data_IF_855011546364
#
_entry.id   IF_855011546364
#
_cell.length_a   1.000
_cell.length_b   1.000
_cell.length_c   1.000
_cell.angle_alpha   90.00
_cell.angle_beta   90.00
_cell.angle_gamma   90.00
#
_symmetry.space_group_name_H-M   'P 1'
#
loop_
_entity.id
_entity.type
_entity.pdbx_description
1 polymer ?
#
# COMPACT_ATOMS: atom_id res chain seq x y z
N UNK A 1 -14.53 9.49 28.59
CA UNK A 1 -13.95 10.06 28.10
C UNK A 1 -15.05 11.39 27.69
N UNK A 2 -14.80 12.56 27.86
CA UNK A 2 -15.81 13.74 27.21
C UNK A 2 -15.13 14.08 26.21
N UNK A 3 -14.08 13.72 25.41
CA UNK A 3 -12.99 14.50 24.46
C UNK A 3 -12.33 13.04 23.86
N UNK A 4 -12.37 13.27 22.48
CA UNK A 4 -11.56 12.61 21.47
C UNK A 4 -10.39 12.28 21.96
N UNK A 5 -9.80 11.39 22.47
CA UNK A 5 -8.64 10.55 22.31
C UNK A 5 -7.66 10.09 20.95
N UNK A 6 -6.46 10.63 20.81
CA UNK A 6 -5.72 10.50 19.37
C UNK A 6 -4.78 10.22 19.94
N UNK A 7 -4.28 9.25 18.93
CA UNK A 7 -3.09 8.52 19.75
C UNK A 7 -2.07 7.72 18.10
N UNK A 8 -0.97 7.80 18.13
CA UNK A 8 -0.19 7.40 17.05
C UNK A 8 0.45 6.48 17.87
N UNK A 9 0.10 5.17 17.01
CA UNK A 9 1.12 4.05 17.70
C UNK A 9 2.26 3.50 16.57
N UNK A 10 2.10 3.97 15.17
CA UNK A 10 3.49 3.83 14.28
C UNK A 10 3.07 4.72 13.15
N UNK A 11 3.74 5.07 12.17
CA UNK A 11 3.65 5.18 11.25
C UNK A 11 4.18 7.05 10.85
N UNK A 12 4.68 7.88 12.45
CA UNK A 12 5.30 9.28 12.04
C UNK A 12 6.81 9.49 11.04
N UNK A 13 7.57 8.39 11.37
CA UNK A 13 8.69 8.74 10.63
C UNK A 13 9.44 7.39 9.55
N UNK A 14 8.18 6.55 9.08
CA UNK A 14 8.40 5.70 8.66
C UNK A 14 7.77 5.62 7.00
N UNK A 15 8.13 4.85 6.44
CA UNK A 15 7.20 4.47 5.26
C UNK A 15 6.83 3.01 6.24
N UNK A 16 5.38 2.85 5.59
CA UNK A 16 4.79 1.51 6.22
C UNK A 16 4.57 1.56 7.48
N UNK A 17 3.65 0.26 8.12
CA UNK A 17 2.69 0.28 9.31
C UNK A 17 2.48 1.47 10.02
N UNK A 18 1.22 1.58 9.09
CA UNK A 18 0.51 2.64 9.93
C UNK A 18 -0.51 2.52 10.62
N UNK A 19 -0.77 2.76 11.77
CA UNK A 19 -1.24 2.70 13.08
C UNK A 19 -1.63 4.00 13.56
N UNK A 20 -2.87 4.44 13.66
CA UNK A 20 -3.54 5.67 14.43
C UNK A 20 -4.64 4.95 14.89
N UNK A 21 -5.00 5.31 16.69
CA UNK A 21 -6.35 5.12 16.79
C UNK A 21 -6.82 6.91 17.50
N UNK A 22 -8.28 6.76 17.28
CA UNK A 22 -9.44 7.41 18.01
C UNK A 22 -10.04 6.94 19.05
N UNK A 23 -10.40 7.57 19.94
CA UNK A 23 -11.27 6.90 20.92
C UNK A 23 -11.79 8.20 22.03
N UNK A 24 -13.35 7.76 22.16
CA UNK A 24 -14.50 8.44 22.27
C UNK A 24 -14.91 7.86 23.21
N UNK A 25 -15.36 7.77 24.92
CA UNK A 25 -15.87 6.78 25.65
C UNK A 25 -15.38 5.66 25.42
N UNK A 26 -16.35 4.29 25.31
CA UNK A 26 -15.86 3.30 25.12
C UNK A 26 -15.81 2.69 23.50
N UNK A 27 -16.06 3.38 22.32
CA UNK A 27 -15.78 3.45 21.28
C UNK A 27 -13.85 4.04 20.80
N UNK A 28 -13.75 3.26 20.03
CA UNK A 28 -12.67 3.21 19.25
C UNK A 28 -12.62 2.82 18.02
N UNK A 29 -11.77 3.71 17.23
CA UNK A 29 -12.05 3.68 15.52
C UNK A 29 -9.77 3.38 15.80
N UNK A 30 -9.51 2.30 14.86
CA UNK A 30 -8.02 2.60 14.14
C UNK A 30 -7.71 2.57 12.85
N UNK A 31 -7.14 3.11 12.50
CA UNK A 31 -7.16 3.24 10.90
C UNK A 31 -5.79 2.49 10.41
N UNK A 32 -6.35 1.73 9.91
CA UNK A 32 -4.95 0.47 9.62
C UNK A 32 -4.62 -0.40 10.48
N UNK A 33 -3.91 -1.36 10.24
CA UNK A 33 -3.79 -1.91 11.54
C UNK A 33 -1.84 -2.52 10.28
N UNK A 34 -1.11 -2.16 9.93
CA UNK A 34 0.02 -2.88 8.72
C UNK A 34 1.38 -3.34 9.65
N UNK A 35 1.73 -3.93 8.70
CA UNK A 35 3.46 -4.74 8.99
C UNK A 35 4.39 -3.42 9.88
N UNK A 36 4.55 -3.56 10.76
CA UNK A 36 5.86 -2.17 11.32
C UNK A 36 7.09 -2.22 10.36
N UNK A 37 8.30 -1.76 9.87
CA UNK A 37 9.19 -1.64 10.17
C UNK A 37 10.09 -2.85 10.21
N UNK A 38 10.80 -3.83 10.09
CA UNK A 38 11.18 -4.59 10.42
C UNK A 38 10.85 -6.07 11.31
N UNK A 39 9.18 -5.79 10.56
CA UNK A 39 8.26 -7.27 11.21
C UNK A 39 8.27 -8.03 9.95
N UNK A 40 8.81 -9.20 10.32
CA UNK A 40 8.56 -10.47 9.03
C UNK A 40 7.14 -10.74 9.05
N UNK A 41 6.32 -10.78 7.73
CA UNK A 41 4.74 -11.00 7.84
C UNK A 41 4.41 -12.34 8.18
N UNK A 42 5.47 -13.44 8.12
CA UNK A 42 5.28 -15.17 8.38
C UNK A 42 5.24 -15.09 9.95
N UNK A 43 6.19 -14.36 10.51
CA UNK A 43 6.07 -14.18 12.13
C UNK A 43 4.69 -13.27 12.53
N UNK A 44 4.21 -12.43 11.70
CA UNK A 44 2.87 -11.53 12.17
C UNK A 44 1.95 -12.56 11.69
N UNK A 45 1.57 -13.39 11.09
CA UNK A 45 0.97 -14.71 10.61
C UNK A 45 0.71 -15.28 12.10
N UNK A 46 2.03 -15.91 12.85
CA UNK A 46 2.13 -17.07 13.91
C UNK A 46 1.75 -16.00 15.10
N UNK A 47 0.18 -16.03 15.93
CA UNK A 47 0.03 -15.45 17.47
C UNK A 47 0.64 -16.50 18.26
N UNK A 48 1.03 -17.39 18.08
CA UNK A 48 1.95 -17.77 19.50
C UNK A 48 3.41 -17.08 19.83
N UNK A 49 3.76 -16.25 18.40
CA UNK A 49 5.06 -15.09 19.18
C UNK A 49 4.26 -13.53 18.95
N UNK A 50 2.82 -13.04 19.24
CA UNK A 50 2.76 -12.03 19.85
C UNK A 50 2.96 -11.10 20.81
N UNK A 51 3.38 -11.93 22.13
CA UNK A 51 4.08 -12.10 22.89
C UNK A 51 5.54 -11.03 23.31
N UNK A 52 6.36 -11.70 22.10
CA UNK A 52 7.73 -11.58 21.44
C UNK A 52 7.86 -9.88 20.93
N UNK A 53 6.74 -10.05 19.24
CA UNK A 53 7.10 -9.11 18.94
C UNK A 53 6.39 -8.06 19.49
N UNK A 54 5.78 -7.95 20.73
CA UNK A 54 4.90 -6.58 21.01
C UNK A 54 6.03 -6.59 22.13
N UNK A 55 7.58 -7.27 22.67
CA UNK A 55 8.56 -6.91 23.10
C UNK A 55 9.64 -6.25 22.49
N UNK A 56 9.61 -7.19 21.59
CA UNK A 56 10.96 -6.63 20.18
C UNK A 56 10.10 -5.14 19.61
N UNK A 57 9.34 -4.32 19.44
CA UNK A 57 8.34 -3.47 19.19
C UNK A 57 8.43 -3.43 17.55
N UNK A 58 7.60 -4.79 17.24
CA UNK A 58 7.01 -5.72 16.02
C UNK A 58 5.79 -5.50 15.93
N UNK A 59 5.10 -4.86 17.01
CA UNK A 59 3.39 -4.63 17.10
C UNK A 59 3.60 -3.74 18.59
N UNK A 60 2.65 -3.09 18.29
CA UNK A 60 2.23 -1.83 19.27
C UNK A 60 1.40 -2.80 20.59
N UNK A 61 1.62 -1.90 21.46
CA UNK A 61 1.25 -2.27 22.57
C UNK A 61 -0.14 -1.70 22.94
N UNK A 62 -1.32 -2.01 22.06
CA UNK A 62 -2.58 -1.43 21.94
C UNK A 62 -3.51 -1.90 23.09
N UNK A 63 -4.14 -1.37 24.25
CA UNK A 63 -4.64 -1.95 25.63
C UNK A 63 -6.32 -2.22 24.68
N UNK A 64 -6.67 -3.82 25.04
CA UNK A 64 -7.68 -4.19 24.88
C UNK A 64 -8.40 -5.11 23.30
N UNK A 65 -6.47 -4.97 22.41
CA UNK A 65 -6.75 -5.46 20.80
C UNK A 65 -6.43 -6.78 20.87
N UNK A 66 -5.11 -7.36 21.70
CA UNK A 66 -4.98 -9.03 21.99
C UNK A 66 -5.70 -9.86 22.83
N UNK A 67 -5.51 -11.05 22.60
CA UNK A 67 -6.25 -12.44 23.44
C UNK A 67 -5.51 -12.64 24.46
N UNK A 68 -6.30 -12.49 25.51
CA UNK A 68 -5.81 -13.29 27.04
C UNK A 68 -4.82 -14.05 26.57
N UNK A 69 -4.92 -15.27 25.62
CA UNK A 69 -4.36 -16.26 25.68
C UNK A 69 -2.49 -16.26 25.07
N UNK A 70 -2.40 -14.81 24.21
CA UNK A 70 -1.48 -14.73 23.53
C UNK A 70 -0.58 -13.65 24.10
N UNK A 71 -1.01 -13.00 25.20
CA UNK A 71 -0.19 -11.89 26.26
C UNK A 71 0.24 -12.16 27.39
N UNK A 72 0.80 -13.71 27.49
CA UNK A 72 1.65 -14.38 28.58
C UNK A 72 2.55 -13.87 29.44
N UNK A 73 3.10 -13.00 29.31
CA UNK A 73 4.54 -12.13 30.01
C UNK A 73 4.00 -10.45 29.73
N UNK A 74 3.16 -10.23 29.13
CA UNK A 74 3.00 -9.02 28.72
C UNK A 74 2.02 -7.75 29.19
N UNK A 75 2.69 -7.14 30.11
CA UNK A 75 1.67 -6.63 30.78
C UNK A 75 0.50 -5.34 29.81
N UNK A 76 -1.03 -6.29 29.56
CA UNK A 76 -1.38 -5.33 28.54
C UNK A 76 -3.09 -5.70 29.18
N UNK A 77 -4.07 -5.01 28.93
CA UNK A 77 -5.42 -5.07 28.98
C UNK A 77 -5.53 -6.14 27.62
N UNK A 78 -6.18 -7.06 27.85
CA UNK A 78 -6.37 -8.14 26.71
C UNK A 78 -7.77 -7.88 26.77
N UNK A 79 -7.52 -8.09 25.21
CA UNK A 79 -9.50 -8.16 24.43
C UNK A 79 -10.71 -8.64 24.98
N UNK A 80 -10.14 -9.67 25.74
CA UNK A 80 -11.67 -10.19 27.14
C UNK A 80 -12.03 -9.79 28.03
N UNK A 81 -10.74 -8.42 28.45
CA UNK A 81 -11.06 -8.14 29.72
C UNK A 81 -10.77 -6.74 29.52
N UNK A 82 -11.18 -5.99 28.26
CA UNK A 82 -11.37 -4.91 28.12
C UNK A 82 -13.09 -4.60 27.40
N UNK A 83 -13.62 -3.49 27.76
CA UNK A 83 -14.58 -2.74 27.30
C UNK A 83 -15.09 -1.94 26.10
N UNK A 84 -13.88 -1.98 25.73
CA UNK A 84 -13.34 -0.78 24.46
C UNK A 84 -14.02 -1.66 23.34
N UNK A 85 -15.53 -1.15 22.60
CA UNK A 85 -15.46 -1.72 21.48
C UNK A 85 -14.63 -0.94 20.33
N UNK A 86 -13.44 -2.06 19.74
CA UNK A 86 -12.97 -1.24 18.42
C UNK A 86 -13.27 -1.88 17.26
N UNK A 87 -13.30 -0.72 16.09
CA UNK A 87 -13.07 -1.60 15.21
C UNK A 87 -12.06 -1.04 14.38
N UNK A 88 -11.60 -1.72 13.34
CA UNK A 88 -10.80 -1.34 12.02
C UNK A 88 -10.98 -0.89 10.77
N UNK A 89 -10.65 0.50 10.41
CA UNK A 89 -11.03 0.77 9.44
C UNK A 89 -9.51 0.72 8.26
N UNK A 90 -9.68 0.25 7.37
CA UNK A 90 -8.07 -0.45 6.49
C UNK A 90 -8.68 0.24 5.19
N UNK A 91 -7.63 1.40 4.59
CA UNK A 91 -7.40 2.21 3.57
C UNK A 91 -7.36 1.21 2.13
N UNK A 92 -6.32 0.38 2.29
CA UNK A 92 -6.15 -0.59 1.00
C UNK A 92 -5.01 -1.79 1.38
N UNK A 93 -5.06 -2.53 0.70
CA UNK A 93 -4.65 -3.84 0.70
C UNK A 93 -2.87 -4.80 0.98
N UNK A 94 -2.31 -3.39 0.70
CA UNK A 94 -0.79 -3.38 1.17
C UNK A 94 -0.53 -3.79 2.44
N UNK A 95 0.75 -4.82 2.43
CA UNK A 95 1.16 -5.47 3.95
C UNK A 95 1.57 -4.29 5.10
N UNK A 96 1.96 -3.22 4.80
CA UNK A 96 2.20 -2.00 5.56
C UNK A 96 1.14 -1.38 6.00
N UNK A 97 0.29 -1.85 5.14
CA UNK A 97 -1.60 -1.29 6.14
C UNK A 97 -2.59 -2.60 6.47
N UNK A 98 -2.26 -3.91 6.19
CA UNK A 98 -3.09 -4.63 6.84
C UNK A 98 -2.15 -6.06 7.67
N UNK A 99 -0.80 -5.89 7.47
CA UNK A 99 0.09 -6.77 7.83
C UNK A 99 0.35 -7.46 9.09
N UNK A 100 -0.35 -6.57 9.84
CA UNK A 100 -0.63 -7.41 11.26
C UNK A 100 -1.84 -7.81 11.59
N UNK A 101 -2.54 -8.00 10.29
CA UNK A 101 -4.17 -8.72 10.78
C UNK A 101 -3.91 -10.14 11.14
N UNK A 102 -3.48 -10.92 11.08
CA UNK A 102 -2.63 -12.04 11.58
C UNK A 102 -2.77 -12.49 13.38
N UNK A 103 -2.76 -10.80 13.85
CA UNK A 103 -2.41 -10.31 14.92
C UNK A 103 -3.48 -10.24 16.14
N UNK A 104 -4.53 -10.35 14.92
CA UNK A 104 -6.15 -9.58 15.70
C UNK A 104 -6.83 -10.49 16.70
N UNK A 105 -7.77 -10.19 17.28
CA UNK A 105 -9.11 -11.06 17.93
C UNK A 105 -9.98 -11.05 16.07
N UNK A 106 -10.10 -12.28 15.95
CA UNK A 106 -11.31 -12.60 14.80
C UNK A 106 -12.41 -12.23 14.79
N UNK A 107 -12.42 -11.35 16.13
CA UNK A 107 -14.10 -10.61 16.39
C UNK A 107 -14.19 -9.46 16.24
N UNK A 108 -12.99 -8.95 15.92
CA UNK A 108 -12.41 -7.41 15.91
C UNK A 108 -13.58 -7.19 14.50
N UNK A 109 -14.44 -6.07 13.89
CA UNK A 109 -14.73 -5.73 12.50
C UNK A 109 -13.84 -4.60 12.24
N UNK A 110 -13.44 -5.41 10.84
CA UNK A 110 -12.88 -4.43 9.34
C UNK A 110 -12.92 -4.05 8.70
N UNK A 111 -13.53 -2.70 8.55
CA UNK A 111 -14.49 -2.22 7.51
C UNK A 111 -13.68 -1.53 6.48
N UNK A 112 -13.53 -1.77 4.98
CA UNK A 112 -13.29 -1.58 3.91
C UNK A 112 -13.74 -1.39 2.63
N UNK A 113 -13.71 -0.56 1.69
CA UNK A 113 -14.23 -0.43 0.30
C UNK A 113 -14.79 -1.92 -0.01
N UNK A 114 -15.54 -1.95 -0.43
CA UNK A 114 -16.29 -3.47 -0.64
C UNK A 114 -15.06 -3.65 -2.21
N UNK A 115 -14.60 -3.45 -3.03
CA UNK A 115 -13.51 -3.48 -4.28
C UNK A 115 -12.65 -4.32 -3.37
N UNK A 116 -11.88 -3.62 -2.06
CA UNK A 116 -10.90 -4.52 -1.74
C UNK A 116 -11.13 -5.96 -0.79
N UNK A 117 -12.73 -5.98 -0.22
CA UNK A 117 -12.83 -6.97 0.31
C UNK A 117 -12.92 -8.36 -0.70
N UNK A 118 -13.24 -8.12 -1.50
CA UNK A 118 -13.81 -8.63 -2.63
C UNK A 118 -12.56 -8.98 -3.61
N UNK A 119 -11.19 -8.00 -3.48
CA UNK A 119 -9.83 -8.35 -4.52
C UNK A 119 -9.39 -9.03 -3.45
N UNK A 120 -9.38 -8.78 -1.90
CA UNK A 120 -8.53 -9.85 -0.71
C UNK A 120 -9.09 -10.89 -1.28
N UNK A 121 -10.57 -11.49 -1.48
CA UNK A 121 -10.73 -12.76 -1.21
C UNK A 121 -9.84 -13.35 -2.47
N UNK A 122 -9.89 -12.76 -3.47
CA UNK A 122 -9.07 -13.59 -4.86
C UNK A 122 -7.38 -13.33 -5.13
N UNK A 123 -6.99 -12.54 -3.56
CA UNK A 123 -5.81 -12.81 -3.63
C UNK A 123 -5.18 -13.81 -2.63
N UNK A 124 -6.35 -13.68 -1.56
CA UNK A 124 -6.16 -14.87 -0.82
C UNK A 124 -6.43 -16.08 -1.53
N UNK A 125 -7.71 -16.72 -1.94
CA UNK A 125 -7.92 -18.31 -2.96
C UNK A 125 -6.90 -17.96 -3.52
N UNK A 126 -5.96 -17.15 -4.12
CA UNK A 126 -4.36 -17.89 -4.81
C UNK A 126 -3.11 -17.80 -4.36
N UNK A 127 -2.85 -17.15 -3.24
CA UNK A 127 -2.09 -17.69 -2.19
C UNK A 127 -1.08 -16.61 -2.53
N UNK A 128 -1.59 -15.19 -2.92
CA UNK A 128 -0.62 -14.15 -3.49
C UNK A 128 -0.97 -12.91 -2.58
N UNK A 129 -1.68 -12.72 -0.93
CA UNK A 129 -1.86 -12.49 0.06
C UNK A 129 -2.25 -13.77 1.05
N UNK A 130 -1.46 -13.16 2.68
CA UNK A 130 -1.90 -13.70 3.72
C UNK A 130 -3.13 -14.13 3.83
N UNK A 131 -3.82 -15.45 4.34
CA UNK A 131 -4.74 -15.46 4.50
C UNK A 131 -5.26 -15.21 6.33
N UNK A 132 -6.03 -13.95 6.04
CA UNK A 132 -5.90 -13.13 8.02
C UNK A 132 -7.68 -13.88 8.58
N UNK A 133 -7.35 -14.11 9.40
CA UNK A 133 -8.98 -14.84 9.98
C UNK A 133 -9.66 -13.44 10.84
N UNK A 134 -10.13 -12.36 9.84
CA UNK A 134 -10.61 -11.61 10.69
C UNK A 134 -12.24 -11.41 10.26
N UNK A 135 -13.10 -10.43 10.64
CA UNK A 135 -14.53 -10.59 10.24
C UNK A 135 -14.58 -9.05 9.55
N UNK A 136 -14.89 -9.33 8.01
CA UNK A 136 -14.66 -8.17 7.21
C UNK A 136 -16.02 -7.79 6.58
N UNK A 137 -15.90 -6.44 7.16
CA UNK A 137 -17.10 -5.55 6.65
C UNK A 137 -17.50 -4.74 5.58
N UNK A 138 -17.71 -5.18 4.02
CA UNK A 138 -17.57 -4.11 3.58
C UNK A 138 -18.31 -3.35 2.97
N UNK A 139 -18.14 -1.92 2.73
CA UNK A 139 -18.75 -0.49 2.34
C UNK A 139 -18.67 0.24 1.24
N UNK A 140 -19.33 0.03 0.88
CA UNK A 140 -19.85 0.71 -0.62
C UNK A 140 -18.95 1.98 -1.11
N UNK A 141 -18.69 2.56 -2.00
CA UNK A 141 -18.49 3.77 -2.64
C UNK A 141 -18.99 5.07 -1.81
N UNK A 142 -18.31 6.06 -1.05
CA UNK A 142 -18.36 7.19 -0.99
C UNK A 142 -19.87 6.34 0.38
N UNK A 143 -19.70 5.11 0.77
CA UNK A 143 -20.19 4.58 1.98
C UNK A 143 -20.44 5.19 3.38
N UNK A 144 -21.18 5.52 4.22
CA UNK A 144 -20.66 6.28 5.89
C UNK A 144 -21.27 4.48 6.50
N UNK A 145 -20.72 4.39 8.05
CA UNK A 145 -20.79 3.46 8.99
C UNK A 145 -21.23 4.36 10.23
N UNK A 146 -21.23 3.91 11.23
CA UNK A 146 -22.02 4.53 12.70
C UNK A 146 -20.64 3.40 13.25
N UNK A 147 -20.12 4.16 14.28
CA UNK A 147 -19.35 3.34 15.69
C UNK A 147 -19.45 4.16 17.07
N UNK A 148 -20.37 3.79 17.79
CA UNK A 148 -21.26 4.65 18.45
C UNK A 148 -21.23 6.46 18.50
N UNK A 149 -20.59 7.19 19.22
CA UNK A 149 -20.35 8.33 18.63
C UNK A 149 -19.95 8.86 17.30
N UNK A 150 -18.95 8.17 16.47
CA UNK A 150 -18.25 8.51 15.20
C UNK A 150 -19.26 7.87 14.34
N UNK A 151 -19.47 9.22 13.00
CA UNK A 151 -19.35 8.74 11.75
C UNK A 151 -18.40 8.57 10.74
N UNK A 152 -17.80 7.64 10.12
CA UNK A 152 -16.82 7.36 8.78
C UNK A 152 -17.29 7.41 7.93
N UNK A 153 -16.16 8.06 7.06
CA UNK A 153 -16.67 7.92 5.29
C UNK A 153 -15.31 7.71 4.63
N UNK A 154 -15.60 6.03 3.46
CA UNK A 154 -15.28 5.69 2.59
C UNK A 154 -14.92 6.05 1.17
N UNK A 155 -14.00 6.84 1.27
CA UNK A 155 -13.52 7.67 0.09
C UNK A 155 -12.47 7.16 -1.01
N UNK A 156 -12.81 6.68 -1.99
CA UNK A 156 -12.25 5.94 -3.05
C UNK A 156 -10.82 6.90 -3.36
N UNK A 157 -9.95 6.29 -3.51
CA UNK A 157 -8.81 7.17 -3.72
C UNK A 157 -8.16 6.05 -5.05
N UNK A 158 -7.24 7.03 -6.22
CA UNK A 158 -6.52 6.22 -6.68
C UNK A 158 -4.96 5.78 -6.60
N UNK A 159 -4.71 4.57 -6.36
CA UNK A 159 -3.39 3.99 -5.69
C UNK A 159 -3.03 2.58 -6.88
N UNK A 160 -2.05 1.85 -6.12
CA UNK A 160 -1.97 0.33 -7.53
C UNK A 160 -2.49 -0.65 -6.59
N UNK A 161 -3.23 -0.30 -5.68
CA UNK A 161 -4.34 -1.62 -5.83
C UNK A 161 -5.64 -1.49 -5.37
N UNK A 162 -6.37 -2.02 -6.27
CA UNK A 162 -8.15 -1.63 -6.23
C UNK A 162 -8.74 -1.98 -4.36
N UNK A 163 -9.95 -0.60 -4.70
CA UNK A 163 -9.97 -0.48 -3.17
C UNK A 163 -9.90 0.35 -2.28
N UNK A 164 -8.60 1.27 -2.70
CA UNK A 164 -8.30 2.17 -1.89
C UNK A 164 -8.84 3.24 -1.88
N UNK A 165 -8.47 3.89 -0.33
CA UNK A 165 -9.52 4.79 0.30
C UNK A 165 -8.97 5.59 1.83
N UNK A 166 -9.45 6.68 1.45
CA UNK A 166 -9.23 8.00 2.73
C UNK A 166 -10.62 7.65 2.92
N UNK A 167 -10.37 7.72 4.77
CA UNK A 167 -11.36 7.59 5.89
C UNK A 167 -11.47 8.58 6.39
N UNK A 168 -12.87 9.25 6.20
CA UNK A 168 -13.42 10.49 7.05
C UNK A 168 -13.48 10.36 8.10
N UNK A 169 -13.58 10.82 9.17
CA UNK A 169 -13.99 10.59 10.52
C UNK A 169 -14.65 11.57 11.27
N UNK A 170 -15.75 11.72 11.62
CA UNK A 170 -16.41 12.42 12.92
C UNK A 170 -16.62 12.58 14.24
N UNK A 171 -16.06 12.69 15.12
CA UNK A 171 -16.16 12.45 16.02
C UNK A 171 -17.44 14.06 16.87
N UNK A 172 -17.35 13.64 18.04
CA UNK A 172 -18.21 15.01 18.83
C UNK A 172 -17.47 15.95 18.79
N UNK A 173 -16.13 15.73 18.92
CA UNK A 173 -15.45 17.29 18.77
C UNK A 173 -14.01 17.65 17.88
N UNK A 174 -13.98 16.37 17.05
CA UNK A 174 -13.14 16.69 16.28
C UNK A 174 -13.30 15.72 14.98
N UNK A 175 -13.16 16.61 13.52
CA UNK A 175 -12.92 15.74 12.25
C UNK A 175 -11.48 15.54 12.19
N UNK A 176 -11.33 14.37 11.57
CA UNK A 176 -9.91 13.87 10.95
C UNK A 176 -10.50 13.32 9.62
N UNK A 177 -9.17 13.83 8.36
CA UNK A 177 -9.04 12.87 7.37
C UNK A 177 -7.52 11.79 7.60
N UNK A 178 -8.17 10.46 7.23
CA UNK A 178 -6.56 9.90 7.01
C UNK A 178 -6.51 9.53 5.20
N UNK A 179 -5.72 9.82 4.65
CA UNK A 179 -5.71 9.77 3.11
C UNK A 179 -5.23 8.50 2.99
N UNK A 180 -5.12 7.66 3.74
CA UNK A 180 -4.65 6.33 2.81
C UNK A 180 -3.30 6.79 2.32
N UNK A 181 -2.67 5.63 1.07
CA UNK A 181 -1.99 5.81 0.14
C UNK A 181 -2.71 6.57 -1.20
N UNK A 182 -1.99 7.30 -1.82
CA UNK A 182 -2.64 8.29 -3.19
C UNK A 182 -1.74 8.70 -3.85
N UNK A 183 -2.18 8.41 -5.24
CA UNK A 183 -1.23 9.00 -6.68
C UNK A 183 -2.52 10.12 -7.78
N UNK A 184 -1.49 10.63 -8.29
CA UNK A 184 -2.50 11.80 -9.79
C UNK A 184 -1.62 10.85 -10.69
N UNK A 185 -0.82 9.91 -10.64
CA UNK A 185 -0.14 9.15 -11.57
C UNK A 185 -0.47 8.12 -12.21
N UNK A 186 -1.50 7.36 -11.44
CA UNK A 186 -2.19 6.22 -11.41
C UNK A 186 -3.35 6.16 -12.91
N UNK A 187 -3.96 4.92 -12.98
CA UNK A 187 -5.56 4.87 -13.99
C UNK A 187 -6.50 5.39 -13.65
N UNK A 188 -6.19 5.94 -12.28
CA UNK A 188 -8.31 7.00 -11.93
C UNK A 188 -7.86 8.15 -11.05
N UNK A 189 -6.63 9.34 -11.57
CA UNK A 189 -6.63 10.45 -11.17
C UNK A 189 -7.67 11.48 -10.66
N UNK A 190 -9.28 10.80 -11.74
CA UNK A 190 -9.91 11.81 -11.11
C UNK A 190 -11.03 11.26 -9.53
N UNK A 191 -10.51 10.22 -9.33
CA UNK A 191 -10.54 9.75 -7.80
C UNK A 191 -10.18 10.49 -6.66
N UNK A 192 -9.27 11.00 -6.93
CA UNK A 192 -8.14 12.41 -6.30
C UNK A 192 -8.76 13.26 -6.17
N UNK A 193 -8.97 13.78 -7.32
CA UNK A 193 -9.48 15.09 -7.74
C UNK A 193 -10.92 15.30 -6.61
N UNK A 194 -11.78 13.94 -7.19
CA UNK A 194 -12.94 14.08 -6.56
C UNK A 194 -12.79 13.86 -4.87
N UNK A 195 -11.57 13.04 -4.22
CA UNK A 195 -11.80 13.10 -3.03
C UNK A 195 -10.93 14.62 -2.28
N UNK A 196 -10.52 15.07 -3.01
CA UNK A 196 -9.73 16.54 -2.78
C UNK A 196 -11.02 17.60 -2.31
N UNK A 197 -11.82 17.99 -3.25
CA UNK A 197 -13.19 18.56 -3.50
C UNK A 197 -14.25 17.86 -1.96
N UNK A 198 -13.85 17.18 -1.70
CA UNK A 198 -14.66 16.45 -0.62
C UNK A 198 -14.18 16.49 0.54
N UNK A 199 -12.71 16.65 0.75
CA UNK A 199 -11.96 16.73 1.57
C UNK A 199 -12.50 18.66 1.98
N UNK A 200 -12.10 19.05 1.30
CA UNK A 200 -12.06 20.48 1.20
C UNK A 200 -13.47 20.95 1.74
N UNK A 201 -14.84 20.26 1.44
CA UNK A 201 -16.11 20.40 1.71
C UNK A 201 -16.33 19.73 3.18
N UNK A 202 -15.57 18.79 3.56
CA UNK A 202 -15.61 18.12 4.63
C UNK A 202 -14.80 19.10 6.22
N UNK A 203 -13.92 20.03 6.00
CA UNK A 203 -13.57 21.07 6.58
C UNK A 203 -12.89 20.51 7.82
N UNK A 204 -11.76 19.36 7.57
CA UNK A 204 -11.18 18.97 8.75
C UNK A 204 -10.46 19.48 9.38
N UNK A 205 -10.49 19.52 11.19
CA UNK A 205 -9.70 19.53 11.65
C UNK A 205 -7.93 19.06 11.94
N UNK A 206 -8.40 17.96 11.35
CA UNK A 206 -6.93 17.19 11.27
C UNK A 206 -7.11 16.74 10.44
N UNK A 207 -5.61 16.63 9.11
CA UNK A 207 -5.04 15.48 7.81
C UNK A 207 -4.29 15.14 8.50
N UNK A 208 -4.40 13.46 8.65
CA UNK A 208 -2.82 13.13 8.23
C UNK A 208 -2.83 12.76 6.47
N UNK A 209 -1.77 12.92 6.30
CA UNK A 209 -1.27 12.82 4.54
C UNK A 209 -0.24 11.94 4.36
N UNK A 210 -0.20 11.01 3.83
CA UNK A 210 0.81 10.46 3.53
C UNK A 210 1.85 11.44 2.72
N UNK A 211 3.15 10.99 2.75
CA UNK A 211 4.33 11.76 2.17
C UNK A 211 5.63 11.02 1.72
N UNK A 212 5.17 9.62 1.02
CA UNK A 212 6.21 8.79 0.93
C UNK A 212 7.68 9.36 0.06
N UNK A 213 7.21 9.97 -1.10
CA UNK A 213 7.76 10.00 -2.02
C UNK A 213 8.63 11.92 -1.70
N UNK A 214 8.09 11.77 -0.28
CA UNK A 214 9.15 13.16 0.35
C UNK A 214 10.31 12.61 0.89
N UNK A 215 10.10 11.31 1.01
CA UNK A 215 11.75 10.45 1.85
C UNK A 215 12.89 10.32 1.12
N UNK A 216 12.19 10.78 -0.31
CA UNK A 216 13.41 10.76 -1.56
C UNK A 216 13.69 12.27 -1.80
N UNK A 217 13.55 13.18 -1.15
CA UNK A 217 13.38 14.71 -1.78
C UNK A 217 15.16 14.64 -1.22
N UNK A 218 15.85 15.03 -2.45
CA UNK A 218 17.65 15.19 -1.28
C UNK A 218 18.19 14.44 -1.20
N UNK A 219 17.67 12.96 -1.20
CA UNK A 219 18.07 11.77 -1.07
C UNK A 219 19.47 11.41 -2.38
N UNK A 220 20.82 11.13 -2.11
CA UNK A 220 22.22 10.81 -2.48
C UNK A 220 21.93 9.72 -2.97
N UNK A 221 21.72 8.99 -4.31
CA UNK A 221 21.74 7.70 -4.40
C UNK A 221 22.71 6.52 -3.49
N UNK A 222 21.98 5.33 -3.19
CA UNK A 222 23.09 4.52 -2.53
C UNK A 222 24.35 4.40 -2.84
N UNK A 223 25.14 3.44 -2.22
CA UNK A 223 26.31 2.95 -2.73
C UNK A 223 25.41 1.59 -4.52
N UNK A 224 24.63 0.86 -3.39
CA UNK A 224 23.83 0.06 -4.55
C UNK A 224 22.75 0.31 -5.69
N UNK A 225 22.36 1.41 -6.10
CA UNK A 225 21.36 2.70 -6.79
C UNK A 225 22.77 2.45 -7.33
N UNK A 226 23.90 2.97 -7.37
CA UNK A 226 24.60 3.57 -8.12
C UNK A 226 25.07 1.96 -8.97
N UNK A 227 25.38 0.79 -8.41
CA UNK A 227 25.92 -0.26 -8.95
C UNK A 227 24.49 -0.95 -9.90
N UNK A 228 23.53 -0.66 -9.24
CA UNK A 228 22.57 -1.46 -10.28
C UNK A 228 22.17 -0.34 -11.73
N UNK A 229 21.93 1.13 -11.38
CA UNK A 229 21.93 1.81 -12.68
C UNK A 229 23.39 1.44 -13.78
N UNK A 230 24.23 1.14 -13.36
CA UNK A 230 25.50 0.39 -13.93
C UNK A 230 25.24 -0.95 -15.01
N UNK A 231 24.49 -1.60 -14.01
CA UNK A 231 23.72 -3.07 -15.15
C UNK A 231 22.63 -3.19 -15.68
N UNK A 232 21.59 -2.26 -15.43
CA UNK A 232 20.23 -1.91 -15.71
C UNK A 232 19.85 -0.48 -16.45
N UNK A 233 18.66 -0.68 -17.03
CA UNK A 233 18.08 0.54 -18.05
C UNK A 233 17.11 1.17 -17.15
N UNK A 234 16.56 2.59 -17.45
CA UNK A 234 15.28 2.87 -16.81
C UNK A 234 14.52 3.62 -17.63
N UNK A 235 13.13 3.29 -18.06
CA UNK A 235 12.38 3.46 -18.63
C UNK A 235 11.57 4.97 -18.45
N UNK A 236 12.27 5.73 -16.89
CA UNK A 236 12.02 6.57 -16.73
C UNK A 236 10.37 7.31 -16.75
N UNK A 237 9.45 6.52 -16.17
CA UNK A 237 7.69 6.78 -16.55
C UNK A 237 7.23 7.58 -15.10
N UNK A 238 6.49 8.67 -15.98
CA UNK A 238 5.76 9.36 -14.74
C UNK A 238 4.12 9.24 -14.42
N UNK A 239 3.87 8.52 -14.95
CA UNK A 239 2.26 7.61 -14.59
C UNK A 239 2.50 6.06 -15.21
N UNK A 240 1.39 5.93 -14.87
CA UNK A 240 1.22 4.23 -15.86
C UNK A 240 1.04 4.40 -17.00
N UNK A 241 0.56 5.18 -17.25
CA UNK A 241 -0.16 5.54 -19.35
C UNK A 241 1.16 6.03 -19.75
N UNK A 242 1.95 6.52 -19.80
CA UNK A 242 3.84 6.63 -19.71
C UNK A 242 4.23 5.31 -19.93
N UNK A 243 4.47 4.28 -18.85
CA UNK A 243 4.83 3.25 -18.74
C UNK A 243 4.92 2.04 -19.42
N UNK A 244 3.24 2.07 -19.98
CA UNK A 244 2.65 1.06 -20.65
C UNK A 244 2.69 1.15 -22.72
N UNK A 245 3.28 2.86 -22.56
CA UNK A 245 3.38 3.42 -23.52
C UNK A 245 5.20 2.97 -24.23
N UNK A 246 5.88 3.24 -23.01
CA UNK A 246 7.23 2.95 -23.28
C UNK A 246 7.17 1.38 -22.76
N UNK A 247 6.84 0.57 -22.39
CA UNK A 247 6.92 -1.08 -22.33
C UNK A 247 6.65 -1.83 -23.62
N UNK A 248 5.41 -0.80 -24.76
CA UNK A 248 4.69 -1.29 -26.13
C UNK A 248 6.50 -1.25 -26.49
N UNK A 249 6.70 0.10 -26.54
CA UNK A 249 7.90 0.99 -27.86
C UNK A 249 9.22 -0.04 -27.36
N UNK A 250 9.30 -0.59 -26.19
CA UNK A 250 10.42 -1.48 -25.78
C UNK A 250 10.25 -2.63 -26.53
N UNK A 251 9.20 -3.18 -26.32
CA UNK A 251 8.83 -4.57 -26.91
C UNK A 251 8.93 -4.60 -27.99
N UNK A 252 8.34 -3.83 -28.58
CA UNK A 252 8.79 -3.83 -29.99
C UNK A 252 9.91 -3.81 -30.83
N UNK A 253 11.17 -2.98 -29.93
CA UNK A 253 12.62 -3.41 -30.55
C UNK A 253 13.42 -4.38 -30.18
N UNK A 254 12.71 -5.83 -29.37
CA UNK A 254 13.07 -7.00 -29.31
C UNK A 254 12.14 -7.85 -29.98
N UNK A 255 12.11 -7.87 -31.31
CA UNK A 255 10.84 -8.57 -31.95
C UNK A 255 10.97 -10.53 -31.74
N UNK A 256 12.33 -10.55 -31.99
CA UNK A 256 12.59 -11.95 -31.84
C UNK A 256 12.95 -12.56 -30.62
N UNK A 257 13.59 -11.34 -29.29
CA UNK A 257 13.72 -11.78 -27.86
C UNK A 257 11.94 -12.33 -27.18
N UNK A 258 12.30 -13.14 -25.80
CA UNK A 258 11.36 -13.44 -24.44
C UNK A 258 11.64 -12.04 -24.15
N UNK A 259 10.12 -11.88 -23.28
CA UNK A 259 10.25 -10.84 -22.60
C UNK A 259 9.73 -11.37 -21.20
N UNK A 260 10.48 -10.88 -20.08
CA UNK A 260 9.73 -11.24 -18.68
C UNK A 260 9.50 -9.85 -18.28
N UNK A 261 8.49 -9.92 -17.31
CA UNK A 261 7.93 -9.24 -16.24
C UNK A 261 7.23 -9.72 -15.44
N UNK A 262 8.38 -9.02 -14.20
CA UNK A 262 7.71 -8.88 -12.64
C UNK A 262 7.15 -7.73 -12.39
N UNK A 263 5.69 -7.57 -12.19
CA UNK A 263 4.88 -6.88 -11.66
C UNK A 263 4.13 -7.74 -10.34
N UNK A 264 3.78 -5.98 -9.59
CA UNK A 264 2.62 -6.61 -8.09
C UNK A 264 1.19 -7.11 -8.27
N UNK A 265 1.43 -8.29 -7.87
CA UNK A 265 -0.11 -8.87 -8.18
C UNK A 265 -1.43 -7.92 -7.45
N UNK A 266 -1.34 -7.05 -5.90
CA UNK A 266 -2.11 -6.04 -6.32
C UNK A 266 -2.85 -4.95 -7.53
N UNK A 267 -1.69 -4.78 -8.35
CA UNK A 267 -1.59 -3.64 -9.38
C UNK A 267 -2.37 -4.59 -10.80
N UNK A 268 -3.30 -4.85 -10.26
CA UNK A 268 -4.56 -6.26 -11.40
C UNK A 268 -4.77 -5.14 -12.76
N UNK A 269 -4.84 -4.29 -12.53
CA UNK A 269 -5.32 -3.48 -13.88
C UNK A 269 -4.35 -3.01 -14.66
N UNK A 270 -2.78 -2.67 -13.93
CA UNK A 270 -1.58 -2.68 -14.93
C UNK A 270 -1.28 -4.56 -15.59
N UNK A 271 -1.58 -5.49 -15.12
CA UNK A 271 -1.10 -6.71 -15.23
C UNK A 271 -2.33 -6.77 -16.45
N UNK A 272 -2.92 -6.86 -16.01
CA UNK A 272 -4.51 -6.75 -17.41
C UNK A 272 -3.90 -5.66 -18.64
N UNK A 273 -3.49 -4.67 -18.37
CA UNK A 273 -2.95 -3.92 -19.98
C UNK A 273 -2.15 -3.91 -20.10
N UNK A 274 -0.80 -4.48 -19.37
CA UNK A 274 0.69 -5.63 -19.92
C UNK A 274 0.12 -6.62 -21.09
N UNK A 275 -1.03 -7.37 -20.12
CA UNK A 275 -1.16 -8.55 -21.11
C UNK A 275 -1.63 -8.23 -22.05
N UNK A 276 -2.43 -6.77 -22.69
CA UNK A 276 -2.93 -6.60 -23.49
C UNK A 276 -1.91 -5.94 -24.76
N UNK A 277 -1.15 -5.26 -24.02
CA UNK A 277 0.44 -5.01 -24.80
C UNK A 277 0.90 -6.69 -25.19
N UNK A 278 1.37 -7.29 -24.62
CA UNK A 278 1.61 -8.48 -24.85
C UNK A 278 1.09 -9.17 -25.85
N UNK A 279 0.06 -9.10 -25.86
CA UNK A 279 -1.13 -9.56 -27.03
C UNK A 279 -1.37 -8.60 -28.21
N UNK A 280 -1.24 -7.35 -28.06
CA UNK A 280 -1.14 -6.65 -28.96
C UNK A 280 0.37 -6.91 -30.23
N UNK A 281 1.28 -7.43 -29.76
CA UNK A 281 2.02 -7.97 -30.42
C UNK A 281 2.28 -9.74 -30.82
N UNK A 282 1.35 -10.23 -30.58
CA UNK A 282 0.63 -11.41 -31.18
C UNK A 282 1.24 -12.47 -30.35
N UNK A 283 2.06 -12.01 -29.04
CA UNK A 283 2.55 -12.61 -28.08
C UNK A 283 1.31 -13.64 -27.04
N UNK A 284 1.74 -14.62 -26.69
CA UNK A 284 0.58 -14.96 -25.62
C UNK A 284 1.10 -14.56 -23.92
N UNK A 285 0.49 -14.02 -23.44
CA UNK A 285 1.37 -14.40 -21.87
C UNK A 285 1.21 -15.21 -21.22
N UNK A 286 2.62 -16.19 -20.63
CA UNK A 286 2.60 -17.26 -19.39
C UNK A 286 3.31 -16.00 -18.29
N UNK A 287 1.77 -17.02 -17.27
CA UNK A 287 1.85 -16.81 -16.04
C UNK A 287 2.46 -17.69 -14.88
N UNK A 288 2.68 -17.39 -13.80
CA UNK A 288 2.41 -18.68 -12.95
C UNK A 288 1.12 -19.04 -12.70
N UNK A 289 0.52 -20.18 -11.98
CA UNK A 289 -1.02 -20.46 -12.15
C UNK A 289 -2.08 -19.46 -11.38
N UNK A 290 -0.74 -19.17 -10.31
CA UNK A 290 -1.48 -17.95 -9.06
C UNK A 290 -2.08 -16.88 -9.87
N UNK A 291 -1.11 -16.30 -10.79
CA UNK A 291 -1.44 -14.77 -11.32
C UNK A 291 -2.26 -15.32 -12.67
N UNK A 292 -2.07 -16.82 -13.14
CA UNK A 292 -3.25 -16.70 -14.19
C UNK A 292 -4.66 -16.82 -13.64
N UNK A 293 -5.19 -17.96 -12.50
CA UNK A 293 -6.50 -17.81 -11.67
C UNK A 293 -6.93 -16.52 -11.53
N UNK A 294 -5.83 -15.72 -10.51
CA UNK A 294 -6.02 -13.89 -10.23
C UNK A 294 -6.59 -13.27 -11.46
N UNK A 295 -5.80 -13.06 -12.62
CA UNK A 295 -5.91 -12.29 -13.92
C UNK A 295 -7.34 -12.76 -14.77
N UNK A 296 -7.67 -14.03 -14.69
CA UNK A 296 -8.58 -14.84 -15.56
C UNK A 296 -9.97 -14.22 -14.56
N UNK A 297 -10.07 -14.03 -13.44
CA UNK A 297 -11.57 -13.57 -12.48
C UNK A 297 -11.56 -11.78 -13.23
N UNK A 298 -10.89 -10.93 -13.19
CA UNK A 298 -10.82 -9.41 -13.66
C UNK A 298 -11.27 -9.15 -15.54
N UNK A 299 -10.71 -10.44 -15.97
CA UNK A 299 -11.13 -10.14 -17.16
C UNK A 299 -12.52 -10.01 -18.24
N UNK A 300 -12.57 -8.51 -18.32
CA UNK A 300 -13.63 -8.24 -19.98
C UNK A 300 -13.40 -8.83 -20.89
N UNK A 301 -12.75 -9.37 -21.11
CA UNK A 301 -12.39 -9.72 -22.99
C UNK A 301 -11.51 -10.93 -22.64
N UNK A 302 -11.21 -11.85 -23.20
CA UNK A 302 -10.44 -12.82 -23.41
C UNK A 302 -9.26 -12.35 -24.03
N UNK A 303 -8.17 -13.04 -23.23
CA UNK A 303 -6.60 -12.42 -23.74
C UNK A 303 -6.02 -14.01 -23.96
N UNK A 304 -5.04 -13.60 -25.02
CA UNK A 304 -4.61 -15.16 -25.18
C UNK A 304 -3.24 -15.38 -23.82
N UNK A 305 -4.10 -15.65 -22.64
CA UNK A 305 -2.88 -15.79 -21.45
C UNK A 305 -2.72 -17.54 -21.45
N UNK A 306 -1.99 -17.72 -20.96
CA UNK A 306 -1.35 -19.39 -20.45
C UNK A 306 -0.86 -19.35 -18.79
N UNK A 307 -0.56 -20.42 -18.48
CA UNK A 307 -0.14 -20.46 -17.19
C UNK A 307 1.68 -21.45 -17.63
N UNK A 308 2.90 -21.46 -16.85
CA UNK A 308 3.84 -22.60 -17.15
C UNK A 308 3.28 -23.61 -16.24
N UNK A 309 4.04 -24.91 -16.93
CA UNK A 309 3.59 -26.24 -16.22
C UNK A 309 2.38 -27.12 -16.89
N UNK A 310 2.01 -27.98 -16.16
CA UNK A 310 1.56 -29.37 -16.11
C UNK A 310 -0.04 -28.31 -17.08
N UNK A 311 -0.58 -29.29 -18.48
CA UNK A 311 -2.07 -28.49 -18.67
C UNK A 311 -1.60 -27.21 -19.38
N UNK A 312 -0.44 -26.03 -19.18
CA UNK A 312 -0.35 -25.10 -19.41
C UNK A 312 0.69 -25.09 -20.84
N UNK A 313 2.13 -24.88 -20.81
CA UNK A 313 3.60 -24.49 -21.73
C UNK A 313 4.51 -25.07 -21.06
N UNK A 314 5.20 -25.24 -21.62
CA UNK A 314 6.89 -26.23 -20.64
C UNK A 314 7.85 -25.15 -21.31
N UNK A 315 9.44 -25.05 -20.46
CA UNK A 315 10.24 -24.29 -20.82
C UNK A 315 10.69 -24.37 -22.22
N UNK A 316 10.76 -25.92 -22.47
CA UNK A 316 11.26 -26.28 -23.76
C UNK A 316 10.37 -25.66 -25.18
N UNK A 317 8.76 -25.12 -25.11
CA UNK A 317 8.26 -24.94 -26.03
C UNK A 317 8.32 -23.21 -26.39
N UNK A 318 8.98 -23.06 -24.83
CA UNK A 318 9.19 -21.08 -24.50
C UNK A 318 10.33 -20.90 -25.66
N UNK A 319 11.61 -21.80 -25.13
CA UNK A 319 12.48 -22.22 -25.77
C UNK A 319 12.71 -21.83 -27.30
N UNK A 320 11.71 -22.84 -28.07
CA UNK A 320 11.83 -23.30 -29.38
C UNK A 320 11.31 -21.92 -29.71
N UNK A 321 10.42 -21.40 -29.56
CA UNK A 321 9.20 -19.76 -29.98
C UNK A 321 9.47 -18.85 -29.30
N UNK A 322 10.66 -18.13 -28.03
CA UNK A 322 10.94 -16.94 -27.33
C UNK A 322 9.90 -15.61 -27.84
N UNK A 323 9.98 -15.49 -28.95
CA UNK A 323 8.92 -14.45 -29.73
C UNK A 323 7.77 -14.44 -29.23
N UNK A 324 7.03 -15.81 -29.15
CA UNK A 324 5.82 -15.79 -29.07
C UNK A 324 5.46 -15.54 -27.67
N UNK A 325 5.92 -15.51 -27.05
CA UNK A 325 5.65 -15.53 -25.26
C UNK A 325 5.59 -14.32 -24.52
N UNK A 326 5.73 -13.68 -23.56
CA UNK A 326 5.77 -12.97 -22.65
C UNK A 326 5.33 -13.79 -21.24
N UNK A 327 6.69 -13.94 -20.54
CA UNK A 327 6.50 -14.55 -19.24
C UNK A 327 6.70 -13.96 -17.81
N UNK A 328 5.87 -13.97 -17.10
CA UNK A 328 5.40 -13.00 -16.11
C UNK A 328 6.34 -13.92 -14.60
N UNK A 329 7.20 -12.95 -14.14
CA UNK A 329 8.08 -13.80 -13.00
C UNK A 329 7.31 -13.69 -11.75
N UNK A 330 7.67 -15.13 -11.28
CA UNK A 330 7.48 -15.24 -9.69
C UNK A 330 8.31 -15.49 -9.12
N UNK A 331 8.58 -14.29 -8.03
CA UNK A 331 9.40 -14.31 -6.92
C UNK A 331 9.86 -15.36 -6.18
N UNK A 332 9.26 -16.23 -6.02
CA UNK A 332 9.06 -17.87 -4.81
C UNK A 332 9.27 -18.63 -5.52
N UNK A 333 9.59 -18.63 -6.76
CA UNK A 333 9.91 -19.47 -7.72
C UNK A 333 10.60 -19.82 -9.40
N UNK A 334 11.76 -19.13 -9.25
CA UNK A 334 12.71 -18.31 -10.07
C UNK A 334 12.81 -19.51 -10.99
N UNK A 335 12.32 -21.15 -11.05
CA UNK A 335 13.16 -22.15 -12.14
C UNK A 335 12.54 -21.48 -13.15
N UNK A 336 11.46 -21.37 -13.96
CA UNK A 336 11.38 -20.79 -15.08
C UNK A 336 12.31 -19.57 -15.82
N UNK A 337 12.63 -18.56 -15.13
CA UNK A 337 12.98 -17.36 -15.58
C UNK A 337 14.81 -17.67 -15.82
N UNK A 338 15.24 -18.72 -15.03
CA UNK A 338 16.48 -19.33 -15.38
C UNK A 338 16.59 -20.49 -15.97
N UNK A 339 15.67 -20.78 -16.71
CA UNK A 339 15.46 -22.28 -18.05
C UNK A 339 15.15 -21.63 -19.08
N UNK A 340 14.62 -20.61 -19.46
CA UNK A 340 14.18 -19.80 -20.56
C UNK A 340 15.60 -19.57 -21.20
N UNK A 341 15.49 -18.95 -22.52
CA UNK A 341 16.42 -18.35 -23.29
C UNK A 341 16.41 -17.12 -22.84
N UNK A 342 17.41 -16.02 -22.44
CA UNK A 342 17.13 -14.82 -21.80
C UNK A 342 16.75 -13.72 -22.86
N UNK A 343 15.80 -12.29 -22.89
CA UNK A 343 15.74 -11.32 -23.57
C UNK A 343 15.76 -10.29 -23.03
N UNK A 344 14.32 -9.74 -22.84
CA UNK A 344 14.37 -8.66 -22.05
C UNK A 344 13.86 -8.92 -20.17
N UNK A 345 13.79 -8.48 -19.42
CA UNK A 345 13.10 -8.35 -18.21
C UNK A 345 13.06 -7.07 -17.84
N UNK A 346 11.68 -7.03 -17.86
CA UNK A 346 10.88 -5.70 -17.47
C UNK A 346 10.62 -5.86 -15.48
N UNK A 347 11.61 -4.74 -15.08
CA UNK A 347 11.21 -5.53 -13.48
C UNK A 347 10.15 -3.75 -13.17
N UNK A 348 8.80 -4.13 -12.91
CA UNK A 348 7.65 -3.25 -12.86
C UNK A 348 7.16 -3.42 -11.82
N UNK A 349 7.84 -2.66 -10.89
CA UNK A 349 7.36 -2.82 -9.13
C UNK A 349 6.82 -3.98 -8.56
N UNK A 350 7.04 -5.35 -9.24
CA UNK A 350 7.66 -6.44 -8.17
C UNK A 350 7.99 -6.69 -7.32
N UNK A 351 8.41 -7.94 -6.68
CA UNK A 351 9.32 -8.27 -5.21
C UNK A 351 10.65 -8.65 -5.79
N UNK A 352 12.07 -8.22 -5.63
CA UNK A 352 12.09 -7.40 -4.20
C UNK A 352 12.03 -6.08 -5.19
N UNK A 353 11.82 -5.11 -4.10
CA UNK A 353 10.94 -3.58 -4.87
C UNK A 353 12.15 -2.62 -5.18
N UNK A 354 13.16 -2.82 -4.36
CA UNK A 354 14.31 -1.72 -4.14
C UNK A 354 15.49 -1.82 -3.51
N UNK A 355 16.51 -1.31 -3.75
CA UNK A 355 17.90 -0.84 -3.40
C UNK A 355 17.68 -1.29 -1.54
N UNK A 356 16.95 -0.65 -0.79
CA UNK A 356 16.46 -0.43 0.85
C UNK A 356 16.32 -2.46 0.83
N UNK A 357 16.01 -2.70 -0.05
CA UNK A 357 15.73 -4.24 0.15
C UNK A 357 17.37 -5.13 0.06
N UNK A 358 17.92 -5.98 1.12
CA UNK A 358 18.99 -6.31 0.77
C UNK A 358 19.06 -7.11 -0.21
N UNK A 359 17.90 -7.96 -0.90
CA UNK A 359 18.14 -9.28 -1.64
C UNK A 359 17.97 -8.62 -2.86
N UNK A 360 17.50 -7.18 -3.06
CA UNK A 360 17.08 -6.51 -4.52
C UNK A 360 18.39 -6.88 -5.29
N UNK A 361 19.68 -5.79 -4.70
CA UNK A 361 21.04 -5.90 -5.86
C UNK A 361 21.54 -7.33 -6.33
N UNK A 362 21.69 -8.38 -5.22
CA UNK A 362 21.57 -9.68 -5.84
C UNK A 362 20.75 -10.78 -6.65
N UNK A 363 19.68 -10.03 -6.29
CA UNK A 363 18.98 -10.55 -7.41
C UNK A 363 19.21 -10.14 -8.59
N UNK A 364 18.81 -8.75 -9.12
CA UNK A 364 19.22 -7.74 -10.14
C UNK A 364 20.87 -8.63 -10.86
N UNK A 365 21.97 -8.60 -10.26
CA UNK A 365 22.97 -9.41 -10.55
C UNK A 365 22.73 -10.75 -11.12
N UNK A 366 21.92 -11.74 -10.60
CA UNK A 366 21.75 -12.95 -10.70
C UNK A 366 21.05 -12.67 -12.24
N UNK A 367 20.14 -11.86 -12.29
CA UNK A 367 19.27 -11.54 -13.97
C UNK A 367 19.95 -11.29 -14.85
N UNK A 368 20.77 -10.30 -14.60
CA UNK A 368 21.84 -9.29 -16.05
C UNK A 368 23.04 -10.22 -16.00
N UNK A 369 23.81 -11.45 -14.78
CA UNK A 369 24.81 -12.58 -15.08
C UNK A 369 24.15 -13.23 -15.56
N UNK A 370 23.33 -14.01 -15.56
CA UNK A 370 22.28 -15.12 -16.34
C UNK A 370 22.30 -14.47 -18.13
N UNK A 371 22.04 -13.17 -18.18
CA UNK A 371 22.55 -12.72 -19.63
C UNK A 371 21.00 -11.61 -19.86
N UNK A 372 19.89 -11.48 -19.13
CA UNK A 372 18.55 -10.78 -19.27
C UNK A 372 19.36 -9.35 -19.53
N UNK A 373 18.28 -8.77 -20.54
CA UNK A 373 18.65 -7.04 -20.31
C UNK A 373 17.57 -6.53 -19.52
N UNK A 374 17.74 -6.01 -17.99
CA UNK A 374 16.90 -5.46 -17.20
C UNK A 374 16.96 -4.15 -17.33
N UNK A 375 15.71 -3.74 -17.77
CA UNK A 375 15.38 -2.96 -17.73
C UNK A 375 13.87 -2.64 -16.36
N UNK A 376 14.35 -1.09 -15.60
CA UNK A 376 13.96 -0.96 -14.79
C UNK A 376 12.09 -0.06 -15.61
N UNK A 377 11.16 -0.42 -15.36
CA UNK A 377 9.88 0.00 -15.67
C UNK A 377 9.08 0.85 -14.63
N UNK A 378 9.13 0.96 -13.54
CA UNK A 378 8.40 1.44 -12.49
C UNK A 378 7.72 2.77 -13.04
N UNK A 379 6.35 2.35 -12.01
CA UNK A 379 5.56 4.03 -12.03
C UNK A 379 5.01 3.48 -10.70
N UNK A 380 5.47 4.60 -9.80
CA UNK A 380 5.20 4.97 -8.20
C UNK A 380 3.75 4.67 -7.80
N UNK A 381 3.58 3.91 -6.67
CA UNK A 381 2.03 4.13 -6.06
C UNK A 381 1.38 5.04 -5.20
N UNK A 382 2.87 6.24 -5.01
CA UNK A 382 2.61 7.42 -4.13
C UNK A 382 2.52 8.47 -4.92
N UNK A 383 2.06 9.80 -4.06
CA UNK A 383 1.74 10.95 -5.47
C UNK A 383 3.12 11.63 -5.11
N UNK A 384 3.23 12.26 -6.56
CA UNK A 384 4.67 13.33 -6.51
C UNK A 384 4.73 14.08 -5.26
N UNK A 385 5.85 14.73 -4.91
CA UNK A 385 6.13 15.94 -4.37
C UNK A 385 5.05 17.00 -4.17
N UNK A 386 5.10 17.18 -5.37
CA UNK A 386 4.51 18.50 -6.25
C UNK A 386 2.31 18.24 -5.92
N UNK A 387 2.75 16.63 -6.49
CA UNK A 387 0.81 16.58 -6.11
C UNK A 387 0.68 16.82 -4.73
N UNK A 388 1.25 16.04 -3.34
CA UNK A 388 1.20 16.44 -2.51
C UNK A 388 0.70 17.70 -1.83
N UNK A 389 1.98 18.91 -2.61
CA UNK A 389 1.66 20.15 -2.16
C UNK A 389 0.54 20.57 -2.38
N UNK A 390 0.08 19.97 -3.75
CA UNK A 390 -1.42 20.48 -4.80
C UNK A 390 -1.97 20.30 -4.28
N UNK A 391 -2.59 19.06 -3.55
CA UNK A 391 -3.35 18.22 -2.62
C UNK A 391 -3.76 19.40 -1.40
N UNK A 392 -2.70 19.41 -0.28
CA UNK A 392 -2.69 19.82 0.24
C UNK A 392 -3.51 21.39 0.46
N UNK A 393 -2.64 22.59 -0.76
CA UNK A 393 -3.33 23.42 -1.02
C UNK A 393 -4.90 23.52 -1.47
N UNK A 394 -5.01 22.67 -1.68
CA UNK A 394 -6.95 22.07 -2.23
C UNK A 394 -7.39 22.59 -0.54
N UNK A 395 -7.14 21.27 0.09
CA UNK A 395 -8.39 20.58 1.04
C UNK A 395 -7.85 21.87 2.23
N UNK A 396 -6.95 22.68 2.75
CA UNK A 396 -6.73 23.50 3.35
C UNK A 396 -7.39 23.07 4.57
N UNK A 397 -6.64 22.10 5.42
CA UNK A 397 -7.07 21.45 7.04
C UNK A 397 -6.78 22.48 7.70
N UNK A 398 -7.53 22.53 8.85
CA UNK A 398 -6.86 23.49 10.05
C UNK A 398 -5.14 23.08 10.68
N UNK A 399 -5.21 21.58 10.69
CA UNK A 399 -3.81 21.17 10.93
C UNK A 399 -3.59 20.12 10.34
N UNK A 400 -2.42 20.25 9.78
CA UNK A 400 -1.69 18.94 8.69
C UNK A 400 -0.54 18.21 9.29
N UNK A 401 -0.91 16.94 9.60
CA UNK A 401 0.42 15.95 10.22
C UNK A 401 0.99 14.99 8.23
N UNK A 402 2.00 15.38 8.23
CA UNK A 402 2.76 14.94 7.59
C UNK A 402 2.96 13.69 8.09
N UNK A 403 2.60 12.30 7.41
CA UNK A 403 2.55 11.12 7.72
C UNK A 403 3.34 9.94 6.71
N UNK A 404 3.40 8.89 7.33
CA UNK A 404 3.86 7.72 5.92
C UNK A 404 4.93 8.25 5.51
N UNK A 405 6.33 8.72 5.96
CA UNK A 405 7.55 9.39 5.10
C UNK A 405 8.38 9.57 6.47
N UNK A 406 10.03 8.88 5.85
CA UNK A 406 11.04 9.20 6.62
C UNK A 406 11.47 10.38 7.05
N UNK A 407 11.28 11.73 6.05
CA UNK A 407 11.22 12.84 6.41
C UNK A 407 10.15 13.69 6.66
N UNK A 408 9.63 13.84 7.76
CA UNK A 408 8.10 14.25 8.05
C UNK A 408 8.30 15.79 8.12
N UNK A 409 9.59 15.98 8.76
CA UNK A 409 9.92 17.69 8.94
C UNK A 409 10.10 18.04 7.73
N UNK A 410 10.58 17.70 6.89
CA UNK A 410 10.67 18.79 5.30
C UNK A 410 9.60 18.63 4.59
N UNK A 411 9.04 17.44 4.75
CA UNK A 411 7.79 17.62 4.04
C UNK A 411 6.50 18.58 4.71
N UNK A 412 6.30 18.70 6.23
CA UNK A 412 5.60 19.50 7.08
C UNK A 412 6.32 21.37 7.00
N UNK A 413 7.72 21.16 6.94
CA UNK A 413 8.52 22.41 6.21
C UNK A 413 7.87 22.89 4.78
N UNK A 414 7.76 22.27 3.94
CA UNK A 414 7.28 22.80 2.72
C UNK A 414 5.67 22.82 2.59
N UNK A 415 5.30 21.93 3.42
CA UNK A 415 3.55 22.72 3.50
C UNK A 415 3.44 23.90 4.83
N UNK A 416 3.99 24.13 5.44
CA UNK A 416 3.95 25.26 6.17
C UNK A 416 4.35 26.56 5.12
N UNK A 417 5.25 26.70 4.43
CA UNK A 417 5.65 27.13 3.37
C UNK A 417 4.21 28.02 2.53
N UNK A 418 3.63 26.98 2.58
CA UNK A 418 2.23 27.20 1.72
C UNK A 418 0.93 28.09 2.28
N UNK A 419 1.35 28.54 4.09
CA UNK A 419 0.61 28.94 4.74
C UNK A 419 -0.44 28.14 5.84
N UNK A 420 -0.40 26.88 6.12
CA UNK A 420 -0.81 25.90 6.34
C UNK A 420 -0.16 25.45 7.65
N UNK A 421 -0.81 24.99 9.04
CA UNK A 421 -0.15 25.08 10.01
C UNK A 421 -0.17 23.34 10.19
N UNK A 422 0.83 23.07 10.60
CA UNK A 422 1.49 21.64 10.92
C UNK A 422 1.91 21.24 12.16
N UNK A 423 1.33 19.89 12.90
CA UNK A 423 1.07 19.63 13.52
C UNK A 423 2.46 18.69 13.90
N UNK A 424 3.50 17.97 14.46
CA UNK A 424 4.30 16.96 14.91
C UNK A 424 3.65 16.33 16.32
N UNK A 425 3.04 14.96 15.80
CA UNK A 425 2.76 14.24 16.98
C UNK A 425 3.76 13.57 17.30
N UNK A 426 4.03 12.85 18.48
CA UNK A 426 4.62 11.90 19.10
C UNK A 426 3.80 10.62 19.30
N UNK A 427 4.82 9.58 19.50
CA UNK A 427 4.41 8.14 19.91
C UNK A 427 4.14 8.44 21.13
N UNK A 428 3.76 7.46 22.39
CA UNK A 428 3.09 7.03 23.88
C UNK A 428 2.85 8.16 24.22
N UNK A 429 2.11 9.27 23.48
CA UNK A 429 1.12 10.67 23.64
C UNK A 429 -0.18 10.32 23.25
N UNK A 430 -1.25 10.95 24.12
CA UNK A 430 -2.47 10.84 23.57
C UNK A 430 -3.06 12.45 23.92
N UNK A 431 -3.41 12.72 22.77
CA UNK A 431 -3.73 13.63 22.77
C UNK A 431 -5.24 14.40 22.08
N UNK A 432 -5.77 15.31 22.98
CA UNK A 432 -7.20 16.12 22.98
C UNK A 432 -7.55 17.41 22.14
N UNK A 433 -8.88 17.08 20.95
CA UNK A 433 -8.29 17.99 20.50
C UNK A 433 -9.01 19.38 21.27
N UNK A 434 -9.01 19.98 22.15
CA UNK A 434 -9.08 20.69 23.21
C UNK A 434 -8.06 21.29 23.01
N UNK A 435 -6.91 20.82 23.84
CA UNK A 435 -5.36 21.10 23.68
C UNK A 435 -4.84 21.20 22.68
N UNK A 436 -5.04 21.04 21.54
CA UNK A 436 -4.15 21.04 20.44
C UNK A 436 -4.87 22.19 19.68
N UNK A 437 -6.44 22.59 19.47
CA UNK A 437 -6.15 23.34 18.69
C UNK A 437 -6.29 25.11 19.72
N UNK A 438 -6.14 25.32 21.16
CA UNK A 438 -5.71 26.15 21.52
C UNK A 438 -4.17 27.00 21.44
N UNK A 439 -3.53 25.25 21.24
CA UNK A 439 -2.04 25.29 21.11
C UNK A 439 -1.22 26.09 19.85
N UNK A 440 -2.72 25.79 18.76
CA UNK A 440 -2.20 25.79 17.14
C UNK A 440 -2.91 27.16 16.18
N UNK A 441 -3.38 27.90 17.24
CA UNK A 441 -4.49 28.85 16.83
C UNK A 441 -5.21 28.68 16.13
N UNK A 442 -6.14 27.54 16.38
CA UNK A 442 -6.99 26.66 15.02
C UNK A 442 -8.27 27.39 16.10
N UNK A 443 -8.67 28.23 16.52
CA UNK A 443 -10.20 29.31 16.99
C UNK A 443 -10.67 28.76 16.06
N UNK A 444 -11.95 28.21 15.50
CA UNK A 444 -13.22 28.84 14.91
C UNK A 444 -13.35 29.77 15.27
N UNK A 445 -13.57 31.34 14.35
CA UNK A 445 -14.46 32.16 14.38
C UNK A 445 -15.79 32.28 15.08
N UNK A 446 -16.45 30.80 15.36
CA UNK A 446 -17.63 30.49 15.53
C UNK A 446 -17.34 29.77 16.71
N UNK A 447 -17.19 30.35 18.29
CA UNK A 447 -18.44 30.62 19.32
C UNK A 447 -18.51 31.92 20.04
#
# INVERSE_FOLDING_TARGET
MTETAIQFWSGLNTIGGNIISLQYENYRIIADFGAMVGANVDDLLNRSLTSQLLNEEKLPKIPGLYSKQVLKDVELESFEDSDVETIICLSHLHLDHLGSFGQLSSTIPIYALKDSVEFYGHLKENELLPSYDVDWHPVEDFGTIQHGPFTIQFIPVDHDTLGAASIFITAPDVKVIYSGDFRLSGFHPEKVLTWAQKARAFDADILLIEGTTFSHVGAEPSEADLRIEQMTRNLMAKNEQQLLTSLKKEMAKAPDKLVAFNGYPQNITRLIRFARIVNGHGRQLVLDKRYYQLMKAYLIQPLAMTYIGEGGITVEQINEAPHQYALQVDIEDLTALFAVKPGLYFHSNGMPLGSYDPTYEPFVRRVVDYGWEFVLANAGGHASPNDLLLVNRVIKPKLVVPWHTYQPKLYGEAIAAQGQNVWWPSYNKTYYWSQLSEKLGAKNEKN
#
